data_IF_127843793065
#
_entry.id   IF_127843793065
#
_cell.length_a   1.000
_cell.length_b   1.000
_cell.length_c   1.000
_cell.angle_alpha   90.00
_cell.angle_beta   90.00
_cell.angle_gamma   90.00
#
_symmetry.space_group_name_H-M   'P 1'
#
loop_
_entity.id
_entity.type
_entity.pdbx_description
1 polymer ?
#
# COMPACT_ATOMS: atom_id res chain seq x y z
N UNK A 1 18.41 -3.20 -22.51
CA UNK A 1 16.79 -2.82 -22.39
C UNK A 1 16.48 -2.14 -21.34
N UNK A 2 15.72 -0.86 -20.98
CA UNK A 2 15.36 -0.77 -19.42
C UNK A 2 14.12 -1.44 -18.81
N UNK A 3 14.58 -1.37 -17.37
CA UNK A 3 13.46 -2.69 -16.84
C UNK A 3 12.45 -0.95 -16.28
N UNK A 4 10.89 -1.21 -16.58
CA UNK A 4 9.93 -1.00 -15.43
C UNK A 4 9.68 -2.06 -13.99
N UNK A 5 10.04 -1.62 -12.62
CA UNK A 5 9.83 -2.54 -12.04
C UNK A 5 8.40 -2.00 -11.20
N UNK A 6 7.78 -3.42 -11.34
CA UNK A 6 6.46 -3.10 -10.75
C UNK A 6 6.41 -3.88 -9.01
N UNK A 7 6.33 -2.89 -8.07
CA UNK A 7 6.25 -3.17 -6.74
C UNK A 7 5.04 -3.94 -5.77
N UNK A 8 4.78 -4.36 -6.14
CA UNK A 8 3.57 -4.83 -5.42
C UNK A 8 3.13 -5.40 -4.02
N UNK A 9 2.62 -4.70 -3.05
CA UNK A 9 2.18 -4.47 -1.71
C UNK A 9 0.91 -5.39 -1.27
N UNK A 10 0.60 -6.36 -0.45
CA UNK A 10 -1.14 -6.72 -0.10
C UNK A 10 -1.37 -5.78 1.40
N UNK A 11 -2.27 -5.69 1.29
CA UNK A 11 -3.32 -5.49 2.42
C UNK A 11 -2.95 -6.41 3.66
N UNK A 12 -4.17 -6.18 4.73
CA UNK A 12 -4.23 -6.93 5.93
C UNK A 12 -4.51 -8.22 5.68
N UNK A 13 -5.07 -9.30 6.29
CA UNK A 13 -5.98 -10.13 5.79
C UNK A 13 -5.34 -11.42 4.82
N UNK A 14 -4.01 -11.55 4.22
CA UNK A 14 -3.48 -12.19 2.95
C UNK A 14 -1.96 -13.09 3.82
N UNK A 15 -2.87 -13.83 4.14
CA UNK A 15 -2.12 -15.03 4.51
C UNK A 15 -1.09 -15.76 3.47
N UNK A 16 -2.09 -16.33 2.40
CA UNK A 16 -0.91 -17.12 1.96
C UNK A 16 0.22 -16.38 0.69
N UNK A 17 1.07 -16.54 0.93
CA UNK A 17 2.19 -15.88 -0.57
C UNK A 17 1.97 -16.07 -1.82
N UNK A 18 1.39 -17.51 -1.69
CA UNK A 18 1.00 -17.58 -3.06
C UNK A 18 -0.36 -17.21 -3.92
N UNK A 19 -1.07 -16.97 -2.94
CA UNK A 19 -2.48 -16.41 -3.08
C UNK A 19 -2.28 -14.99 -3.68
N UNK A 20 -1.42 -14.14 -2.90
CA UNK A 20 -1.11 -12.91 -2.85
C UNK A 20 -0.38 -12.63 -4.41
N UNK A 21 0.61 -13.60 -4.69
CA UNK A 21 1.42 -13.76 -5.51
C UNK A 21 0.74 -14.19 -6.93
N UNK A 22 -0.78 -15.04 -7.00
CA UNK A 22 -1.31 -14.86 -8.07
C UNK A 22 -2.11 -13.92 -8.42
N UNK A 23 -2.76 -13.94 -7.32
CA UNK A 23 -3.80 -12.12 -7.52
C UNK A 23 -3.11 -11.35 -7.97
N UNK A 24 -1.76 -11.01 -7.43
CA UNK A 24 -0.66 -9.41 -8.60
C UNK A 24 -0.28 -10.08 -9.67
N UNK A 25 -0.10 -11.29 -9.83
CA UNK A 25 0.08 -11.88 -11.30
C UNK A 25 -1.13 -11.59 -12.22
N UNK A 26 -2.33 -11.89 -11.38
CA UNK A 26 -3.80 -11.64 -12.22
C UNK A 26 -3.66 -10.11 -12.83
N UNK A 27 -3.39 -8.63 -11.90
CA UNK A 27 -3.44 -7.67 -12.43
C UNK A 27 -2.47 -7.46 -13.62
N UNK A 28 -0.83 -8.01 -13.00
CA UNK A 28 0.06 -7.46 -14.22
C UNK A 28 -0.21 -8.52 -15.50
N UNK A 29 -0.84 -9.64 -15.39
CA UNK A 29 -1.70 -10.09 -16.66
C UNK A 29 -2.16 -8.90 -17.52
N UNK A 30 -3.40 -8.64 -16.74
CA UNK A 30 -4.36 -7.91 -17.37
C UNK A 30 -3.87 -6.49 -17.58
N UNK A 31 -2.18 -5.61 -17.01
CA UNK A 31 -1.65 -4.53 -17.40
C UNK A 31 -0.92 -4.78 -18.93
N UNK A 32 -0.31 -6.28 -19.10
CA UNK A 32 0.66 -6.73 -20.18
C UNK A 32 -0.41 -6.54 -21.17
N UNK A 33 -1.62 -6.48 -21.48
CA UNK A 33 -2.31 -6.62 -22.70
C UNK A 33 -2.53 -4.96 -23.56
N UNK A 34 -1.80 -4.22 -23.03
CA UNK A 34 -1.28 -2.61 -23.27
C UNK A 34 0.13 -2.61 -22.60
N UNK A 35 0.70 -3.02 -22.34
CA UNK A 35 1.65 -3.10 -22.11
C UNK A 35 2.94 -4.13 -23.08
N UNK A 36 2.50 -4.35 -24.19
CA UNK A 36 2.85 -5.29 -24.74
C UNK A 36 3.77 -5.19 -25.78
N UNK A 37 3.57 -3.68 -26.36
CA UNK A 37 4.38 -2.99 -27.17
C UNK A 37 5.65 -2.07 -26.71
N UNK A 38 5.83 -2.18 -25.86
CA UNK A 38 6.87 -1.49 -25.23
C UNK A 38 8.21 -1.83 -25.35
N UNK A 39 9.36 -1.17 -25.69
CA UNK A 39 10.48 -1.34 -25.87
C UNK A 39 11.33 -1.70 -24.70
N UNK A 40 10.62 -2.16 -23.35
CA UNK A 40 11.03 -1.97 -21.86
C UNK A 40 10.74 -3.43 -21.44
N UNK A 41 11.52 -4.00 -20.40
CA UNK A 41 11.36 -5.30 -19.89
C UNK A 41 10.36 -4.76 -18.26
N UNK A 42 8.99 -5.48 -17.93
CA UNK A 42 8.44 -5.41 -16.83
C UNK A 42 8.84 -6.38 -15.81
N UNK A 43 9.01 -5.88 -14.73
CA UNK A 43 9.72 -6.41 -13.42
C UNK A 43 9.04 -6.99 -12.50
N UNK A 44 7.61 -7.83 -12.10
CA UNK A 44 7.03 -7.74 -10.94
C UNK A 44 7.82 -8.09 -9.67
N UNK A 45 7.87 -7.08 -8.51
CA UNK A 45 8.29 -7.36 -7.10
C UNK A 45 7.05 -7.78 -6.36
N UNK A 46 7.13 -8.80 -5.34
CA UNK A 46 6.16 -9.43 -4.72
C UNK A 46 6.75 -8.90 -3.17
N UNK A 47 6.49 -8.02 -2.43
CA UNK A 47 5.93 -7.85 -0.92
C UNK A 47 5.62 -8.63 -0.44
N UNK A 48 5.37 -9.52 0.40
CA UNK A 48 4.74 -10.18 1.31
C UNK A 48 5.20 -10.40 2.72
N UNK A 49 4.27 -9.80 3.91
CA UNK A 49 4.74 -9.38 4.71
C UNK A 49 3.41 -10.03 5.77
N UNK A 50 2.48 -10.77 5.20
CA UNK A 50 0.99 -10.89 6.06
C UNK A 50 1.17 -12.72 7.25
N UNK A 51 2.34 -13.15 6.97
CA UNK A 51 2.60 -14.30 7.84
C UNK A 51 3.72 -13.70 9.04
N UNK A 52 3.83 -12.35 9.11
CA UNK A 52 4.82 -11.69 10.68
C UNK A 52 3.33 -11.58 11.79
N UNK A 53 2.04 -11.77 11.48
CA UNK A 53 1.24 -11.22 12.75
C UNK A 53 0.35 -12.88 12.57
N UNK A 54 0.41 -13.93 12.52
CA UNK A 54 -0.06 -15.19 11.97
C UNK A 54 0.12 -15.50 13.89
N UNK A 55 1.37 -15.75 13.95
CA UNK A 55 1.04 -16.42 15.75
C UNK A 55 0.65 -15.75 16.45
N UNK A 56 1.12 -14.40 16.53
CA UNK A 56 0.27 -13.23 17.87
C UNK A 56 -1.55 -13.43 17.73
N UNK A 57 -1.96 -13.43 16.52
CA UNK A 57 -3.07 -13.37 16.58
C UNK A 57 -3.24 -14.84 16.87
N UNK A 58 -3.01 -15.77 16.28
CA UNK A 58 -3.60 -17.07 16.76
C UNK A 58 -3.37 -17.51 18.11
N UNK A 59 -2.45 -17.14 19.05
CA UNK A 59 -2.46 -17.04 20.23
C UNK A 59 -3.69 -15.89 20.94
N UNK A 60 -3.93 -14.78 20.56
CA UNK A 60 -4.75 -14.07 20.92
C UNK A 60 -6.56 -14.64 20.73
N UNK A 61 -6.59 -15.87 19.98
CA UNK A 61 -7.98 -16.21 19.83
C UNK A 61 -7.80 -17.38 20.32
N UNK A 62 -6.60 -18.00 20.60
CA UNK A 62 -7.06 -19.34 21.72
C UNK A 62 -6.75 -18.71 22.81
N UNK A 63 -6.72 -17.79 23.62
CA UNK A 63 -6.77 -16.91 24.67
C UNK A 63 -8.26 -16.58 24.46
N UNK A 64 -8.94 -16.38 23.92
CA UNK A 64 -10.44 -16.05 23.83
C UNK A 64 -11.20 -17.42 24.20
N UNK A 65 -10.77 -18.38 23.34
CA UNK A 65 -11.78 -19.63 23.09
C UNK A 65 -11.42 -20.51 24.70
N UNK A 66 -10.17 -20.20 25.20
CA UNK A 66 -9.76 -20.30 26.43
C UNK A 66 -10.84 -20.12 27.77
N UNK A 67 -11.36 -19.08 27.49
CA UNK A 67 -13.05 -18.61 28.11
C UNK A 67 -14.18 -19.34 27.56
N UNK A 68 -14.04 -20.44 27.04
CA UNK A 68 -15.48 -21.09 26.30
C UNK A 68 -17.02 -20.72 26.80
N UNK A 69 -17.02 -20.60 28.09
CA UNK A 69 -18.29 -20.40 28.20
C UNK A 69 -18.22 -19.11 28.15
N UNK A 70 -17.86 -18.10 28.41
CA UNK A 70 -17.80 -16.45 28.17
C UNK A 70 -17.92 -16.32 26.45
N UNK A 71 -16.87 -17.03 25.84
CA UNK A 71 -16.74 -16.79 24.49
C UNK A 71 -17.96 -17.19 23.87
N UNK A 72 -18.65 -18.52 23.77
CA UNK A 72 -19.69 -18.98 23.39
C UNK A 72 -21.26 -18.00 23.61
N UNK A 73 -21.03 -16.68 24.67
CA UNK A 73 -22.06 -15.47 24.48
C UNK A 73 -22.17 -14.86 23.55
N UNK A 74 -20.52 -14.25 22.85
CA UNK A 74 -20.72 -13.42 22.09
C UNK A 74 -20.79 -13.77 20.55
N UNK A 75 -21.59 -12.87 20.13
CA UNK A 75 -22.18 -12.81 18.71
C UNK A 75 -20.72 -12.59 17.78
N UNK A 76 -21.60 -13.21 16.44
CA UNK A 76 -20.01 -12.67 15.29
C UNK A 76 -19.44 -13.02 15.86
N UNK A 77 -18.83 -14.67 16.08
CA UNK A 77 -17.49 -14.96 16.56
C UNK A 77 -16.48 -14.86 15.56
N UNK A 78 -16.80 -15.33 14.38
CA UNK A 78 -15.82 -15.49 12.91
C UNK A 78 -15.75 -14.37 12.68
N UNK A 79 -17.24 -13.38 12.28
CA UNK A 79 -16.10 -12.56 12.12
C UNK A 79 -15.17 -11.55 12.73
N UNK A 80 -15.63 -11.69 14.39
CA UNK A 80 -14.66 -10.95 15.41
C UNK A 80 -13.46 -11.25 14.52
N UNK A 81 -13.26 -12.91 14.79
CA UNK A 81 -11.41 -13.21 14.77
C UNK A 81 -11.11 -13.60 12.97
N UNK A 82 -11.82 -13.59 11.86
CA UNK A 82 -11.62 -13.55 10.32
C UNK A 82 -12.01 -11.98 10.01
N UNK A 83 -12.48 -11.22 10.28
CA UNK A 83 -12.72 -10.14 9.29
C UNK A 83 -11.96 -8.70 10.54
N UNK A 84 -12.36 -8.51 12.00
CA UNK A 84 -11.92 -7.08 12.12
C UNK A 84 -10.96 -7.71 12.91
N UNK A 85 -10.34 -9.08 13.79
CA UNK A 85 -9.22 -8.71 14.12
C UNK A 85 -8.11 -9.22 12.98
N UNK A 86 -8.32 -9.86 12.11
CA UNK A 86 -7.60 -9.73 10.94
C UNK A 86 -6.96 -8.63 10.32
N UNK A 87 -8.20 -7.34 10.56
CA UNK A 87 -7.66 -5.86 10.03
C UNK A 87 -6.91 -5.48 10.78
N UNK A 88 -7.81 -5.02 12.30
CA UNK A 88 -7.29 -4.42 13.53
C UNK A 88 -6.38 -4.82 14.08
N UNK A 89 -6.12 -6.24 14.11
CA UNK A 89 -5.16 -6.88 14.56
C UNK A 89 -3.15 -6.93 13.80
N UNK A 90 -3.84 -6.28 12.47
CA UNK A 90 -2.81 -6.05 11.67
C UNK A 90 -2.06 -5.29 12.15
N UNK A 91 -2.89 -4.32 12.11
CA UNK A 91 -2.83 -3.08 11.95
C UNK A 91 -1.72 -2.81 13.44
N UNK A 92 -2.43 -2.98 14.76
CA UNK A 92 -2.16 -3.26 15.43
C UNK A 92 -0.72 -3.69 15.83
N UNK A 93 -0.58 -4.84 15.28
CA UNK A 93 0.69 -5.68 15.30
C UNK A 93 1.96 -5.01 14.79
N UNK A 94 1.33 -4.14 13.26
CA UNK A 94 2.76 -3.29 12.97
C UNK A 94 3.22 -2.63 13.53
N UNK A 95 2.20 -1.59 14.33
CA UNK A 95 2.69 -0.35 15.50
C UNK A 95 3.91 -1.14 16.47
N UNK A 96 3.58 -2.29 16.94
CA UNK A 96 4.27 -2.67 17.82
C UNK A 96 6.05 -2.90 17.15
N UNK A 97 7.02 -2.37 17.84
CA UNK A 97 8.36 -2.32 17.55
C UNK A 97 9.00 -4.11 16.81
N UNK A 98 8.45 -4.74 17.42
CA UNK A 98 9.19 -6.12 17.44
C UNK A 98 8.03 -6.36 15.72
N UNK A 99 6.86 -6.77 15.47
CA UNK A 99 6.35 -7.23 14.60
C UNK A 99 6.83 -6.65 13.14
N UNK A 100 6.66 -4.54 13.56
CA UNK A 100 7.10 -3.47 12.41
C UNK A 100 8.52 -4.03 11.91
N UNK A 101 9.76 -4.52 13.18
CA UNK A 101 10.83 -4.38 12.38
C UNK A 101 11.21 -5.91 12.35
N UNK A 102 10.03 -6.84 12.27
CA UNK A 102 10.38 -8.01 11.27
C UNK A 102 9.43 -7.83 9.68
N UNK A 103 9.03 -6.75 9.97
CA UNK A 103 7.99 -6.45 8.36
C UNK A 103 9.22 -5.60 7.90
N UNK A 104 10.28 -4.92 8.34
CA UNK A 104 11.35 -4.20 7.56
C UNK A 104 12.06 -4.94 6.90
N UNK A 105 12.59 -6.10 7.98
CA UNK A 105 13.40 -7.30 7.52
C UNK A 105 13.05 -7.68 5.99
N UNK A 106 11.96 -7.97 6.48
CA UNK A 106 10.97 -8.94 5.18
C UNK A 106 11.06 -8.03 4.20
N UNK A 107 10.78 -6.53 3.66
CA UNK A 107 11.01 -5.94 3.04
C UNK A 107 12.39 -5.60 2.21
N UNK A 108 13.58 -5.47 3.05
CA UNK A 108 15.32 -5.03 2.73
C UNK A 108 15.15 -6.46 2.15
N UNK A 109 14.89 -7.99 2.48
CA UNK A 109 15.26 -9.28 1.80
C UNK A 109 14.36 -9.42 0.29
N UNK A 110 13.23 -9.21 0.74
CA UNK A 110 12.42 -9.21 -0.57
C UNK A 110 12.44 -8.27 -2.11
N UNK A 111 12.61 -7.15 -1.31
CA UNK A 111 12.54 -6.03 -2.17
C UNK A 111 14.08 -5.52 -2.85
N UNK A 112 14.50 -5.06 -1.65
CA UNK A 112 16.12 -4.65 -2.05
C UNK A 112 17.19 -5.83 -2.65
N UNK A 113 17.61 -6.88 -1.40
CA UNK A 113 17.87 -8.42 -2.13
C UNK A 113 18.05 -9.18 -3.04
N UNK A 114 16.28 -8.97 -3.32
CA UNK A 114 15.81 -9.77 -4.19
C UNK A 114 15.15 -9.41 -5.79
N UNK A 115 14.64 -8.33 -5.60
CA UNK A 115 13.51 -7.59 -6.14
C UNK A 115 15.17 -6.22 -7.00
N UNK A 116 15.06 -5.67 -6.77
CA UNK A 116 15.74 -4.81 -6.96
C UNK A 116 17.61 -5.05 -7.47
N UNK A 117 17.75 -6.17 -6.58
CA UNK A 117 19.62 -6.75 -6.81
C UNK A 117 20.10 -6.06 -7.99
N UNK A 118 19.08 -6.02 -9.28
CA UNK A 118 19.74 -6.24 -10.67
C UNK A 118 19.43 -4.88 -11.04
N UNK A 119 18.86 -4.08 -10.65
CA UNK A 119 18.34 -2.46 -10.96
C UNK A 119 19.71 -1.42 -11.35
N UNK A 120 19.33 -1.11 -12.94
CA UNK A 120 20.23 0.29 -13.04
C UNK A 120 19.84 1.46 -13.89
N UNK A 121 19.54 2.20 -12.65
CA UNK A 121 18.49 3.44 -12.90
C UNK A 121 18.88 4.32 -13.63
N UNK A 122 20.98 4.43 -13.98
CA UNK A 122 21.23 4.38 -15.01
C UNK A 122 21.20 4.73 -16.28
N UNK A 123 20.65 3.21 -16.66
CA UNK A 123 20.00 2.60 -18.09
C UNK A 123 18.29 3.10 -17.92
N UNK A 124 18.01 3.61 -17.59
CA UNK A 124 16.98 4.12 -17.30
C UNK A 124 15.60 3.23 -16.89
N UNK A 125 16.49 2.32 -15.65
CA UNK A 125 15.73 1.53 -14.46
C UNK A 125 14.41 2.68 -13.89
N UNK A 126 13.57 2.43 -13.84
CA UNK A 126 12.29 3.15 -12.97
C UNK A 126 11.18 1.94 -11.94
N UNK A 127 11.09 2.64 -11.07
CA UNK A 127 9.65 1.72 -10.09
C UNK A 127 8.57 2.18 -10.37
N UNK A 128 7.58 1.23 -10.08
CA UNK A 128 6.32 1.78 -10.39
C UNK A 128 5.50 0.98 -9.00
N UNK A 129 4.68 2.09 -8.10
CA UNK A 129 4.45 1.23 -6.85
C UNK A 129 2.71 0.81 -6.87
N UNK A 130 2.48 -0.37 -6.58
CA UNK A 130 1.01 -1.03 -6.91
C UNK A 130 0.93 -1.38 -5.16
N UNK A 131 -0.18 -0.37 -4.81
CA UNK A 131 -0.10 -0.74 -3.13
C UNK A 131 -1.09 -1.07 -2.67
N UNK A 132 -2.03 -2.13 -1.66
CA UNK A 132 -3.26 -2.32 -1.49
C UNK A 132 -3.49 -2.30 -0.04
N UNK A 133 -4.80 -1.65 0.77
CA UNK A 133 -5.15 -1.27 1.66
C UNK A 133 -3.57 -0.44 2.76
N UNK A 134 -3.96 -1.34 3.93
CA UNK A 134 -2.58 -1.15 5.04
C UNK A 134 -1.29 -1.35 4.13
N UNK A 135 -0.95 -2.40 3.06
CA UNK A 135 0.12 -2.15 2.35
C UNK A 135 0.70 -0.71 2.15
N UNK A 136 -0.31 -0.18 1.66
CA UNK A 136 0.05 1.33 1.08
C UNK A 136 0.93 2.11 2.80
N UNK A 137 0.22 2.47 3.90
CA UNK A 137 0.82 2.58 4.95
C UNK A 137 1.58 2.00 5.55
N UNK A 138 1.80 1.11 5.42
CA UNK A 138 3.23 -0.06 5.82
C UNK A 138 4.35 0.69 4.47
N UNK A 139 4.20 0.76 3.87
CA UNK A 139 4.94 0.95 2.55
C UNK A 139 6.06 2.79 2.92
N UNK A 140 4.52 3.05 2.83
CA UNK A 140 4.77 4.78 3.22
C UNK A 140 5.15 4.92 4.86
N UNK A 141 4.96 4.03 5.76
CA UNK A 141 5.74 3.95 7.12
C UNK A 141 7.02 3.86 6.70
N UNK A 142 7.26 3.30 6.23
CA UNK A 142 9.20 2.41 6.12
C UNK A 142 9.99 3.60 5.17
N UNK A 143 9.52 3.82 4.52
CA UNK A 143 9.81 5.03 3.43
C UNK A 143 10.28 6.07 4.07
N UNK A 144 9.12 7.01 4.86
CA UNK A 144 8.87 8.03 5.09
C UNK A 144 8.44 8.19 6.81
N UNK A 145 8.07 7.76 7.69
CA UNK A 145 8.06 8.07 8.50
C UNK A 145 9.85 8.01 9.82
N UNK A 146 9.31 8.89 10.84
CA UNK A 146 10.67 9.51 11.52
C UNK A 146 10.96 8.48 12.64
N UNK A 147 9.65 7.59 12.97
CA UNK A 147 9.80 6.28 14.11
C UNK A 147 11.23 5.57 13.59
N UNK A 148 11.53 5.33 12.83
CA UNK A 148 12.16 4.64 11.83
C UNK A 148 13.72 4.87 12.66
N UNK A 149 14.20 6.53 13.11
CA UNK A 149 15.12 7.06 13.79
C UNK A 149 15.16 7.15 14.66
N UNK A 150 14.40 6.40 15.74
CA UNK A 150 14.76 6.39 17.00
C UNK A 150 15.71 5.58 17.73
N UNK A 151 17.00 5.41 18.20
CA UNK A 151 18.40 5.29 18.58
C UNK A 151 17.76 4.08 19.20
N UNK A 152 16.47 3.77 19.71
CA UNK A 152 16.23 2.45 20.59
C UNK A 152 16.19 1.32 20.12
N UNK A 153 15.62 1.91 18.66
CA UNK A 153 15.75 0.62 17.49
C UNK A 153 17.22 0.06 17.38
N UNK A 154 18.47 0.70 17.68
CA UNK A 154 19.86 -0.11 17.71
C UNK A 154 19.66 -1.40 19.02
N UNK A 155 18.44 -1.57 19.46
CA UNK A 155 18.90 -2.63 21.04
C UNK A 155 17.72 -4.12 20.80
N UNK A 156 18.52 -4.96 21.66
CA UNK A 156 17.47 -5.69 21.38
C UNK A 156 17.19 -6.83 20.51
N UNK A 157 15.66 -7.22 19.95
CA UNK A 157 15.33 -8.15 18.82
C UNK A 157 15.31 -7.27 18.07
N UNK A 158 15.30 -5.61 17.98
CA UNK A 158 15.29 -4.71 17.03
C UNK A 158 16.65 -4.53 16.52
N UNK A 159 18.00 -4.71 16.89
CA UNK A 159 19.14 -4.25 16.39
C UNK A 159 19.22 -4.53 15.10
N UNK A 160 19.72 -3.58 14.27
CA UNK A 160 19.98 -3.02 13.12
C UNK A 160 18.86 -2.39 11.99
N UNK A 161 17.77 -2.11 12.82
CA UNK A 161 16.26 -2.02 12.11
C UNK A 161 16.72 -0.24 11.59
N UNK A 162 17.34 0.43 12.65
CA UNK A 162 17.44 1.83 11.88
C UNK A 162 18.52 1.63 10.24
N UNK A 163 19.69 0.97 10.25
CA UNK A 163 20.56 0.52 9.38
C UNK A 163 19.95 0.38 7.87
N UNK A 164 18.66 -0.90 8.03
CA UNK A 164 17.85 -1.30 7.24
C UNK A 164 17.21 -0.60 6.80
N UNK A 165 15.92 0.33 7.43
CA UNK A 165 15.45 1.36 6.93
C UNK A 165 16.50 2.19 6.13
N UNK A 166 17.68 2.70 6.68
CA UNK A 166 18.16 3.88 5.85
C UNK A 166 19.14 2.62 4.49
N UNK A 167 19.02 1.69 4.20
CA UNK A 167 19.22 0.76 3.18
C UNK A 167 18.38 0.80 2.35
N UNK A 168 17.37 0.46 2.86
CA UNK A 168 15.85 0.82 2.31
C UNK A 168 15.80 2.03 1.13
N UNK A 169 15.83 3.19 1.94
CA UNK A 169 15.44 4.29 1.99
C UNK A 169 16.47 4.75 0.37
N UNK A 170 18.01 4.58 0.68
CA UNK A 170 18.93 4.84 -0.15
C UNK A 170 18.49 4.05 -1.65
N UNK A 171 17.72 3.01 -1.32
CA UNK A 171 17.34 2.60 -2.33
C UNK A 171 16.63 3.13 -3.55
N UNK A 172 15.81 4.21 -2.92
CA UNK A 172 15.05 4.92 -3.76
C UNK A 172 15.33 6.09 -4.30
N UNK A 173 15.44 6.70 -5.28
CA UNK A 173 15.69 8.22 -5.57
C UNK A 173 14.97 9.14 -5.04
N UNK A 174 15.61 10.20 -4.25
CA UNK A 174 14.83 11.49 -3.83
C UNK A 174 14.86 11.16 -1.98
N UNK A 175 15.29 10.71 -1.65
CA UNK A 175 15.10 9.57 -0.17
C UNK A 175 16.64 10.52 0.88
N UNK A 176 16.85 10.31 2.09
CA UNK A 176 17.67 10.75 2.40
C UNK A 176 17.93 9.21 2.89
N UNK A 177 19.46 8.65 3.53
CA UNK A 177 20.59 9.92 3.50
C UNK A 177 21.11 9.78 1.35
N UNK A 178 20.40 9.43 0.88
CA UNK A 178 21.06 9.89 -0.74
C UNK A 178 20.19 10.21 -2.17
N UNK A 179 19.76 11.32 -1.73
CA UNK A 179 18.71 11.46 -2.37
C UNK A 179 19.32 11.75 -4.20
N UNK A 180 20.29 11.77 -4.33
CA UNK A 180 20.88 11.55 -5.84
C UNK A 180 21.19 10.20 -6.41
N UNK A 181 20.90 9.08 -5.45
CA UNK A 181 21.15 7.81 -5.45
C UNK A 181 19.59 6.73 -5.62
N UNK A 182 19.72 5.72 -6.37
CA UNK A 182 18.42 4.73 -6.19
C UNK A 182 17.92 4.91 -7.13
N UNK A 183 16.75 3.72 -7.30
CA UNK A 183 15.78 4.11 -8.60
C UNK A 183 14.34 4.81 -8.09
N UNK A 184 14.47 5.65 -9.19
CA UNK A 184 13.13 6.81 -9.55
C UNK A 184 11.88 6.33 -9.42
N UNK A 185 11.22 6.95 -8.66
CA UNK A 185 9.22 6.42 -8.97
C UNK A 185 9.34 7.07 -10.11
N UNK A 186 8.35 6.36 -10.89
CA UNK A 186 7.63 6.42 -12.33
C UNK A 186 5.91 6.97 -11.94
N UNK A 187 5.31 5.85 -10.91
CA UNK A 187 4.28 6.46 -10.43
C UNK A 187 3.88 6.10 -9.28
N UNK A 188 2.85 6.03 -8.69
CA UNK A 188 2.50 5.72 -7.27
C UNK A 188 0.72 4.86 -7.73
N UNK A 189 0.17 3.75 -7.56
CA UNK A 189 -1.06 3.57 -7.46
C UNK A 189 -1.37 2.65 -6.29
N UNK A 190 -2.63 3.36 -5.50
CA UNK A 190 -3.11 2.94 -4.30
C UNK A 190 -4.43 2.57 -4.53
N UNK A 191 -4.51 1.14 -4.21
CA UNK A 191 -5.76 0.46 -3.95
C UNK A 191 -6.66 0.37 -2.58
N UNK A 192 -7.60 0.26 -2.73
CA UNK A 192 -8.59 0.55 -1.57
C UNK A 192 -7.58 0.84 -0.46
N UNK A 193 -7.07 2.15 -0.48
CA UNK A 193 -5.83 2.53 0.87
C UNK A 193 -6.65 3.39 1.94
N UNK A 194 -6.60 3.05 3.36
CA UNK A 194 -6.88 4.07 3.95
C UNK A 194 -5.58 5.36 4.08
N UNK A 195 -4.94 5.34 3.43
CA UNK A 195 -3.67 6.57 3.56
C UNK A 195 -4.41 7.97 3.89
N UNK A 196 -5.66 8.26 3.23
CA UNK A 196 -6.16 9.49 3.41
C UNK A 196 -6.53 9.64 5.03
N UNK A 197 -7.00 8.63 5.79
CA UNK A 197 -6.93 8.88 7.23
C UNK A 197 -5.81 8.83 7.62
N UNK A 198 -4.41 8.38 7.03
CA UNK A 198 -3.48 9.29 7.96
C UNK A 198 -2.83 10.24 8.18
N UNK A 199 -3.52 11.27 7.07
CA UNK A 199 -3.40 12.66 7.76
C UNK A 199 -4.05 13.56 8.89
N UNK A 200 -4.31 12.44 9.45
CA UNK A 200 -5.06 12.70 11.59
C UNK A 200 -3.93 12.67 12.05
N UNK A 201 -3.12 11.93 11.47
CA UNK A 201 -1.56 12.09 12.60
C UNK A 201 -1.13 13.15 12.80
N UNK A 202 -1.12 14.25 11.69
CA UNK A 202 -0.71 15.27 11.60
C UNK A 202 -1.03 16.19 12.45
N UNK A 203 -2.67 16.22 12.87
CA UNK A 203 -3.55 17.32 13.52
C UNK A 203 -2.94 17.57 14.79
N UNK A 204 -2.22 16.47 15.69
CA UNK A 204 -1.81 16.72 16.75
C UNK A 204 0.03 17.04 17.15
N UNK A 205 0.17 17.32 15.82
CA UNK A 205 1.72 18.13 15.80
C UNK A 205 3.00 17.12 16.46
N UNK A 206 2.96 16.36 16.65
CA UNK A 206 3.93 15.81 17.39
C UNK A 206 3.82 13.91 17.09
N UNK A 207 3.74 13.53 15.47
CA UNK A 207 3.93 12.11 15.61
C UNK A 207 4.61 11.61 14.59
N UNK A 208 5.78 10.55 15.20
CA UNK A 208 6.67 9.82 14.81
C UNK A 208 5.88 9.33 13.58
N UNK A 209 4.94 8.97 13.44
CA UNK A 209 4.30 8.47 11.92
C UNK A 209 4.00 9.37 11.04
N UNK A 210 4.54 10.53 11.38
CA UNK A 210 4.08 11.67 10.12
C UNK A 210 4.51 11.36 9.12
N UNK A 211 4.41 10.70 7.60
CA UNK A 211 4.74 10.31 7.16
C UNK A 211 5.49 11.81 5.83
N UNK A 212 5.01 13.17 6.09
CA UNK A 212 4.74 14.30 5.08
C UNK A 212 5.98 14.84 5.00
N UNK A 213 7.02 15.15 5.87
CA UNK A 213 8.47 15.81 5.33
C UNK A 213 8.88 15.18 4.36
N UNK A 214 9.41 13.50 4.73
CA UNK A 214 10.05 13.03 3.92
C UNK A 214 8.93 12.75 2.24
N UNK A 215 8.00 11.99 2.76
CA UNK A 215 6.96 12.30 0.87
C UNK A 215 7.51 13.45 0.16
N UNK A 216 7.39 14.49 0.86
CA UNK A 216 7.15 15.85 0.00
C UNK A 216 8.43 16.10 -0.72
N UNK A 217 9.47 15.86 0.15
CA UNK A 217 11.34 15.86 -0.34
C UNK A 217 11.48 14.63 -1.55
N UNK A 218 10.68 13.77 -1.42
CA UNK A 218 11.09 12.41 -2.39
C UNK A 218 10.15 13.21 -3.57
N UNK A 219 8.58 13.54 -3.57
CA UNK A 219 8.26 14.10 -4.49
C UNK A 219 8.25 15.22 -5.38
N UNK A 220 9.00 16.10 -4.56
CA UNK A 220 9.77 17.26 -5.38
C UNK A 220 11.30 17.13 -5.99
N UNK A 221 11.95 16.08 -5.36
CA UNK A 221 13.24 15.53 -5.87
C UNK A 221 13.02 14.81 -7.27
N UNK A 222 11.65 13.98 -7.20
CA UNK A 222 10.79 13.27 -8.44
C UNK A 222 11.42 14.12 -9.59
N UNK A 223 10.05 15.59 -9.12
CA UNK A 223 9.34 16.33 -10.10
C UNK A 223 10.92 17.02 -10.93
N UNK A 224 11.73 17.48 -10.15
CA UNK A 224 13.05 17.79 -10.51
C UNK A 224 13.74 16.78 -11.61
N UNK A 225 13.67 15.74 -11.34
CA UNK A 225 14.44 14.91 -11.93
C UNK A 225 13.58 14.74 -13.38
N UNK A 226 12.53 14.81 -13.23
CA UNK A 226 11.44 14.81 -14.66
C UNK A 226 11.40 15.92 -15.04
N UNK A 227 11.93 16.70 -15.11
CA UNK A 227 11.75 18.08 -15.53
C UNK A 227 11.05 19.02 -15.61
N UNK A 228 10.74 18.70 -14.15
CA UNK A 228 9.13 19.48 -13.72
C UNK A 228 7.75 18.82 -14.42
N UNK A 229 7.96 17.38 -14.44
CA UNK A 229 6.25 16.37 -14.70
C UNK A 229 6.30 16.27 -13.63
N UNK A 230 4.96 16.53 -13.16
CA UNK A 230 4.31 15.67 -12.06
C UNK A 230 4.23 14.62 -11.44
N UNK A 231 4.65 13.99 -10.56
CA UNK A 231 4.76 12.28 -10.48
C UNK A 231 3.01 11.87 -10.41
N UNK A 232 2.65 10.82 -11.25
CA UNK A 232 1.29 10.47 -11.81
C UNK A 232 1.20 9.41 -10.09
N UNK A 233 -0.18 9.71 -9.53
CA UNK A 233 -0.48 9.15 -8.64
C UNK A 233 -2.10 8.56 -9.08
N UNK A 234 -2.58 7.21 -8.98
CA UNK A 234 -3.75 6.76 -9.20
C UNK A 234 -4.50 6.52 -7.92
N UNK A 235 -5.42 6.81 -7.48
CA UNK A 235 -5.96 6.03 -6.33
C UNK A 235 -7.51 5.57 -6.67
N UNK A 236 -7.23 4.19 -6.76
CA UNK A 236 -9.02 3.69 -6.66
C UNK A 236 -9.28 3.13 -5.41
N UNK A 237 -10.40 3.79 -5.66
CA UNK A 237 -11.32 3.29 -4.48
C UNK A 237 -13.00 2.61 -4.97
N UNK A 238 -13.37 1.43 -4.52
CA UNK A 238 -14.63 1.07 -4.42
C UNK A 238 -16.03 1.67 -3.79
N UNK A 239 -17.01 2.14 -3.75
CA UNK A 239 -17.99 2.83 -3.21
C UNK A 239 -18.18 1.78 -2.46
N UNK A 240 -17.86 0.36 -2.21
CA UNK A 240 -18.62 -0.05 -1.19
C UNK A 240 -17.35 -0.88 -0.24
N UNK A 241 -16.12 -0.29 -0.16
CA UNK A 241 -15.06 -0.40 0.32
C UNK A 241 -14.96 0.76 1.66
N UNK A 242 -15.32 0.33 2.60
CA UNK A 242 -15.69 1.14 4.06
C UNK A 242 -13.90 1.75 3.95
N UNK A 243 -13.22 1.77 3.81
CA UNK A 243 -11.46 2.39 4.03
C UNK A 243 -10.77 2.74 3.08
N UNK A 244 -11.21 2.70 1.62
CA UNK A 244 -11.21 3.50 0.58
C UNK A 244 -11.84 4.91 0.35
N UNK A 245 -10.75 5.83 0.65
CA UNK A 245 -11.57 7.36 0.41
C UNK A 245 -10.53 7.97 -0.54
N UNK A 246 -11.56 9.14 -1.44
CA UNK A 246 -10.38 10.29 -2.44
C UNK A 246 -9.56 10.56 -1.69
N UNK A 247 -8.78 11.06 -2.33
CA UNK A 247 -7.27 11.61 -1.69
C UNK A 247 -7.28 13.36 -2.38
N UNK A 248 -8.08 13.16 -3.44
CA UNK A 248 -7.80 14.50 -4.49
C UNK A 248 -7.87 15.94 -3.63
N UNK A 249 -8.77 15.74 -2.60
CA UNK A 249 -9.58 16.89 -1.84
C UNK A 249 -8.11 16.93 -0.89
N UNK A 250 -7.72 16.12 -0.37
CA UNK A 250 -6.88 16.18 1.11
C UNK A 250 -5.28 16.01 1.02
N UNK A 251 -4.97 15.95 -0.33
CA UNK A 251 -3.56 15.69 -0.91
C UNK A 251 -2.80 16.99 -0.56
N UNK A 252 -2.94 18.23 -0.21
CA UNK A 252 -2.19 19.06 0.36
C UNK A 252 -2.25 18.74 2.23
N UNK A 253 -2.90 18.30 2.75
CA UNK A 253 -2.41 17.93 3.86
C UNK A 253 -1.96 17.03 4.05
N UNK A 254 -1.87 15.73 2.98
CA UNK A 254 -0.92 14.47 2.92
C UNK A 254 0.67 15.21 2.83
N UNK A 255 0.71 15.79 1.72
CA UNK A 255 2.15 16.69 1.13
C UNK A 255 2.71 17.53 2.27
N UNK A 256 2.28 17.76 3.32
CA UNK A 256 2.74 19.18 4.26
C UNK A 256 2.00 20.33 3.82
N UNK A 257 1.66 21.16 4.23
CA UNK A 257 1.15 22.20 4.17
C UNK A 257 1.41 23.28 3.33
N UNK A 258 1.64 23.53 2.28
CA UNK A 258 2.41 24.57 1.40
C UNK A 258 3.44 24.02 0.44
N UNK A 259 3.12 22.74 0.27
CA UNK A 259 3.99 21.77 -0.51
C UNK A 259 2.66 22.26 -2.08
N UNK A 260 4.09 22.23 -3.33
CA UNK A 260 3.81 22.85 -4.21
C UNK A 260 2.59 21.65 -4.83
N UNK A 261 1.16 22.02 -5.47
CA UNK A 261 0.72 20.87 -5.91
C UNK A 261 1.12 20.30 -7.61
N UNK A 262 1.91 21.27 -7.82
CA UNK A 262 2.49 20.52 -9.36
C UNK A 262 3.37 19.76 -9.24
N UNK A 263 3.81 19.44 -8.09
CA UNK A 263 4.70 17.76 -8.18
C UNK A 263 4.30 16.42 -8.15
N UNK A 264 2.77 16.64 -8.01
CA UNK A 264 2.20 15.38 -8.07
C UNK A 264 0.68 16.00 -8.82
N UNK A 265 0.56 14.68 -9.86
CA UNK A 265 -1.10 14.44 -10.21
C UNK A 265 -2.03 13.27 -9.96
N UNK A 266 -2.68 13.65 -9.01
CA UNK A 266 -3.57 12.92 -8.26
C UNK A 266 -5.11 12.34 -8.81
N UNK A 267 -5.00 11.13 -9.24
CA UNK A 267 -6.54 11.02 -9.96
C UNK A 267 -7.02 9.98 -8.99
N UNK A 268 -8.51 9.89 -8.51
CA UNK A 268 -9.18 9.49 -7.79
C UNK A 268 -10.18 8.76 -8.59
N UNK A 269 -9.93 7.27 -9.05
CA UNK A 269 -10.49 6.24 -10.04
C UNK A 269 -11.54 5.72 -8.95
N UNK A 270 -12.94 6.20 -9.19
CA UNK A 270 -13.96 5.19 -8.67
C UNK A 270 -14.38 3.73 -9.63
N UNK A 271 -14.27 2.88 -9.62
CA UNK A 271 -14.56 2.02 -10.25
C UNK A 271 -15.85 0.96 -8.97
N UNK A 272 -16.98 0.83 -9.89
CA UNK A 272 -17.90 -0.07 -9.14
C UNK A 272 -18.33 -1.38 -9.97
N UNK A 273 -17.57 -2.72 -9.63
CA UNK A 273 -18.09 -3.70 -10.15
C UNK A 273 -20.15 -3.79 -9.73
N UNK A 274 -20.69 -4.50 -11.31
CA UNK A 274 -22.16 -4.62 -11.00
C UNK A 274 -22.59 -5.33 -9.77
N UNK A 275 -23.23 -4.22 -8.81
CA UNK A 275 -23.71 -4.95 -7.57
C UNK A 275 -23.83 -6.60 -7.99
N UNK A 276 -24.31 -7.55 -7.15
CA UNK A 276 -24.68 -8.82 -7.25
C UNK A 276 -26.05 -8.43 -7.47
N UNK A 277 -26.44 -9.46 -8.80
CA UNK A 277 -27.79 -9.32 -8.79
C UNK A 277 -28.62 -9.28 -7.84
N UNK A 278 -28.48 -10.60 -6.47
CA UNK A 278 -28.89 -10.79 -5.40
C UNK A 278 -29.29 -9.60 -4.49
N UNK A 279 -28.82 -8.56 -4.51
CA UNK A 279 -28.22 -7.65 -3.54
C UNK A 279 -29.09 -6.18 -3.85
N UNK A 280 -29.15 -6.36 -5.31
CA UNK A 280 -30.09 -5.08 -6.09
C UNK A 280 -31.01 -5.43 -6.16
N UNK A 281 -31.37 -6.38 -5.96
CA UNK A 281 -33.21 -7.05 -5.64
C UNK A 281 -33.81 -6.38 -4.20
N UNK A 282 -32.93 -6.06 -3.47
CA UNK A 282 -32.74 -5.70 -1.63
C UNK A 282 -33.29 -4.21 -1.45
N UNK A 283 -31.36 -3.76 -2.35
CA UNK A 283 -31.51 -2.44 -2.19
C UNK A 283 -32.64 -1.43 -2.59
N UNK A 284 -33.80 -1.92 -3.35
CA UNK A 284 -34.65 -1.19 -3.97
C UNK A 284 -36.23 -1.39 -2.70
N UNK A 285 -35.53 -1.76 -1.99
CA UNK A 285 -36.65 -2.78 -0.70
C UNK A 285 -36.57 -2.38 0.73
N UNK A 286 -35.48 -1.53 0.65
CA UNK A 286 -34.87 -1.69 2.34
C UNK A 286 -34.52 -0.27 2.67
N UNK A 287 -34.97 0.21 4.00
CA UNK A 287 -35.14 1.42 4.32
C UNK A 287 -33.87 1.93 4.88
N UNK A 288 -33.53 3.35 4.95
CA UNK A 288 -31.90 3.71 5.09
C UNK A 288 -31.31 3.39 6.32
N UNK A 289 -32.14 2.54 7.08
CA UNK A 289 -31.13 1.68 8.52
C UNK A 289 -31.00 -0.07 8.20
N UNK A 290 -30.99 -0.37 6.75
CA UNK A 290 -30.00 -1.29 6.35
C UNK A 290 -28.59 -1.24 5.49
N UNK A 291 -28.41 0.07 5.04
CA UNK A 291 -26.90 0.49 4.45
C UNK A 291 -25.86 0.67 5.07
N UNK A 292 -25.76 0.60 6.48
CA UNK A 292 -24.99 0.67 7.60
C UNK A 292 -23.98 -1.02 7.73
N UNK A 293 -25.38 -2.05 7.40
CA UNK A 293 -24.60 -3.14 7.54
C UNK A 293 -23.81 -4.45 6.59
N UNK A 294 -24.45 -3.95 5.37
CA UNK A 294 -24.54 -4.23 4.44
C UNK A 294 -22.78 -4.29 3.75
N UNK A 295 -22.19 -2.72 4.18
CA UNK A 295 -20.28 -2.87 3.60
C UNK A 295 -19.80 -3.74 4.78
N UNK A 296 -20.18 -3.95 5.63
CA UNK A 296 -19.64 -4.56 6.70
C UNK A 296 -19.08 -6.11 6.51
N UNK A 297 -20.56 -6.79 5.69
CA UNK A 297 -20.32 -8.52 5.55
C UNK A 297 -19.94 -8.02 3.93
N UNK A 298 -19.94 -7.58 2.83
CA UNK A 298 -19.47 -7.10 1.43
C UNK A 298 -18.25 -6.47 1.75
N UNK A 299 -17.68 -5.29 2.26
CA UNK A 299 -16.58 -5.07 2.29
C UNK A 299 -15.57 -5.54 2.07
N UNK A 300 -15.27 -6.59 2.50
CA UNK A 300 -14.35 -7.55 2.10
C UNK A 300 -14.20 -8.05 0.82
N UNK A 301 -15.06 -8.20 0.30
CA UNK A 301 -15.19 -8.61 -1.36
C UNK A 301 -15.11 -7.30 -2.08
N UNK A 302 -15.66 -6.47 -1.76
CA UNK A 302 -15.12 -4.64 -2.26
C UNK A 302 -13.64 -4.64 -2.16
N UNK A 303 -13.17 -4.67 -0.88
CA UNK A 303 -12.14 -4.43 -0.59
C UNK A 303 -10.89 -5.33 -1.18
N UNK A 304 -11.16 -6.58 -1.75
CA UNK A 304 -9.89 -7.30 -2.74
C UNK A 304 -10.53 -7.60 -4.14
N UNK A 305 -11.42 -6.56 -4.57
CA UNK A 305 -11.89 -6.81 -5.68
C UNK A 305 -11.01 -6.03 -6.66
N UNK A 306 -9.50 -5.02 -5.97
CA UNK A 306 -8.94 -4.35 -7.30
C UNK A 306 -8.03 -5.12 -7.78
N UNK A 307 -7.50 -6.26 -7.77
CA UNK A 307 -6.49 -7.04 -8.11
C UNK A 307 -7.19 -7.81 -9.14
N UNK A 308 -8.28 -7.85 -9.37
CA UNK A 308 -8.91 -8.63 -10.20
C UNK A 308 -9.76 -7.48 -11.77
N UNK A 309 -9.73 -6.46 -11.47
CA UNK A 309 -10.64 -5.69 -12.56
C UNK A 309 -9.94 -5.43 -13.48
N UNK A 310 -10.22 -5.41 -14.60
CA UNK A 310 -9.59 -4.76 -15.46
C UNK A 310 -9.65 -3.56 -15.78
N UNK A 311 -10.25 -2.33 -15.40
CA UNK A 311 -10.47 -1.15 -15.44
C UNK A 311 -9.33 -0.53 -14.38
N UNK A 312 -8.54 -1.39 -13.19
CA UNK A 312 -7.54 -0.97 -12.67
C UNK A 312 -6.35 -1.61 -13.37
N UNK A 313 -6.26 -2.52 -13.81
CA UNK A 313 -5.13 -2.73 -14.98
C UNK A 313 -5.31 -1.67 -16.08
N UNK A 314 -6.15 -1.85 -16.53
CA UNK A 314 -5.77 -0.45 -17.82
C UNK A 314 -5.41 0.67 -16.91
N UNK A 315 -6.29 1.70 -15.87
CA UNK A 315 -5.63 2.49 -15.77
C UNK A 315 -4.18 2.51 -15.42
N UNK A 316 -3.39 1.73 -14.77
CA UNK A 316 -2.10 1.38 -14.34
C UNK A 316 -1.45 1.18 -15.16
N UNK A 317 -1.90 0.27 -16.31
CA UNK A 317 -0.82 0.51 -17.16
C UNK A 317 -0.55 1.48 -18.06
N UNK A 318 -2.27 2.55 -18.36
CA UNK A 318 -1.68 3.65 -19.45
C UNK A 318 -0.88 4.69 -18.82
N UNK A 319 -0.38 4.96 -17.19
CA UNK A 319 0.41 5.48 -16.17
C UNK A 319 1.79 4.95 -16.64
N UNK A 320 2.15 3.79 -16.79
CA UNK A 320 3.14 3.03 -16.95
C UNK A 320 3.32 3.45 -18.08
N UNK A 321 2.51 3.28 -19.36
CA UNK A 321 2.92 4.00 -21.16
C UNK A 321 3.29 5.33 -21.27
N UNK A 322 2.19 6.12 -20.89
CA UNK A 322 2.22 7.59 -20.36
C UNK A 322 3.33 7.95 -19.66
N UNK A 323 4.32 7.17 -19.25
CA UNK A 323 5.57 8.13 -18.56
C UNK A 323 6.62 7.57 -19.23
N UNK A 324 6.20 6.91 -20.43
CA UNK A 324 7.62 6.56 -21.23
C UNK A 324 7.73 7.46 -22.70
N UNK A 325 6.46 8.37 -23.08
CA UNK A 325 6.46 8.44 -24.77
C UNK A 325 6.57 10.36 -24.12
N UNK A 326 7.41 10.66 -23.06
CA UNK A 326 7.46 11.88 -22.92
C UNK A 326 9.49 11.67 -22.38
N UNK A 327 10.38 11.83 -23.38
CA UNK A 327 11.60 11.73 -23.20
C UNK A 327 12.18 12.77 -21.87
N UNK A 328 12.94 12.35 -21.22
CA UNK A 328 13.98 12.86 -20.07
C UNK A 328 15.21 13.24 -20.69
#
# INVERSE_FOLDING_TARGET
MPTDYVLFVHGVKTRDRNEFQRAATQLLTGMTQTLSHLERTIKPIFFFWGDQSVEAQASLVAGFESSEKKWKQFWFRDFRTEQILEFVGDAALYLSRHVGSNVVRAFHQQVLIQGLKDSRPEQGDRLHLVTHSWGTVILFDILFASRWEDPRLDEGSTADIRDLVHQIRRAFFGLDPNPDGGIPLASINTMGSPIALFTLLKLTGESSHDLSPSLNELIKNLYDRRNGRPLPWQNFAHPGDPIAYPLEGIITQLLQQGSDERYVVIEDIIHSDPFPRRLRNLGGLLPFTRQWLLPILSGGDAHGSYWANPMVAEAISSVIQASMESPD
#
